data_IF_907215921119
#
_entry.id   IF_907215921119
#
_cell.length_a   1.000
_cell.length_b   1.000
_cell.length_c   1.000
_cell.angle_alpha   90.00
_cell.angle_beta   90.00
_cell.angle_gamma   90.00
#
_symmetry.space_group_name_H-M   'P 1'
#
loop_
_entity.id
_entity.type
_entity.pdbx_description
1 polymer ?
#
# COMPACT_ATOMS: atom_id res chain seq x y z
N UNK A 1 -4.17 -2.32 4.20
CA UNK A 1 -4.23 -3.46 5.56
C UNK A 1 -5.04 -4.66 4.87
N UNK A 2 -6.44 -4.61 4.39
CA UNK A 2 -6.95 -5.61 3.68
C UNK A 2 -6.25 -6.59 2.82
N UNK A 3 -5.58 -6.22 1.66
CA UNK A 3 -4.72 -7.08 0.82
C UNK A 3 -3.02 -7.58 1.33
N UNK A 4 -2.94 -7.05 2.36
CA UNK A 4 -1.61 -7.39 2.94
C UNK A 4 -2.13 -8.65 4.08
N UNK A 5 -2.96 -8.46 4.49
CA UNK A 5 -3.45 -9.35 5.46
C UNK A 5 -4.29 -10.59 4.86
N UNK A 6 -4.62 -10.35 3.46
CA UNK A 6 -5.05 -11.72 2.42
C UNK A 6 -3.49 -12.69 1.97
N UNK A 7 -2.75 -11.47 1.40
CA UNK A 7 -1.59 -12.10 0.98
C UNK A 7 -0.74 -12.93 2.14
N UNK A 8 -0.68 -12.44 3.31
CA UNK A 8 0.14 -12.49 4.39
C UNK A 8 -0.26 -14.20 4.99
N UNK A 9 -1.26 -14.95 4.46
CA UNK A 9 -2.06 -16.12 4.47
C UNK A 9 -1.70 -16.65 3.12
N UNK A 10 -1.50 -16.60 2.81
CA UNK A 10 -1.51 -17.06 0.68
C UNK A 10 0.20 -17.45 0.80
N UNK A 11 0.95 -16.48 0.87
CA UNK A 11 2.56 -16.70 0.70
C UNK A 11 3.10 -16.62 2.24
N UNK A 12 4.60 -17.67 2.09
CA UNK A 12 5.87 -17.72 2.81
C UNK A 12 5.81 -16.33 3.57
N UNK A 13 6.65 -15.33 2.62
CA UNK A 13 6.65 -13.88 3.09
C UNK A 13 5.90 -13.03 1.74
N UNK A 14 5.81 -11.82 2.50
CA UNK A 14 5.48 -10.69 1.73
C UNK A 14 6.54 -9.41 2.03
N UNK A 15 6.28 -8.97 1.20
CA UNK A 15 7.42 -7.58 1.24
C UNK A 15 6.44 -6.14 0.51
N UNK A 16 6.49 -5.67 1.73
CA UNK A 16 5.67 -3.98 1.81
C UNK A 16 6.84 -3.20 1.17
N UNK A 17 6.91 -2.56 -0.21
CA UNK A 17 7.86 -1.91 -0.53
C UNK A 17 7.05 -0.66 -0.61
N UNK A 18 7.25 0.71 0.11
CA UNK A 18 6.93 1.96 0.39
C UNK A 18 7.64 2.49 -0.47
N UNK A 19 6.66 2.95 -1.65
CA UNK A 19 7.46 3.57 -2.52
C UNK A 19 6.82 5.65 -2.55
N UNK A 20 7.93 6.01 -3.15
CA UNK A 20 7.66 7.88 -3.58
C UNK A 20 6.60 7.23 -5.02
N UNK A 21 5.12 7.84 -5.02
CA UNK A 21 4.18 8.67 -6.40
C UNK A 21 4.72 9.81 -6.61
N UNK A 22 5.22 9.90 -7.68
CA UNK A 22 5.74 10.54 -8.23
C UNK A 22 4.51 12.12 -9.17
N UNK A 23 3.54 10.89 -8.93
CA UNK A 23 2.28 11.84 -9.70
C UNK A 23 1.66 12.32 -8.33
N UNK A 24 1.98 12.33 -7.41
CA UNK A 24 1.42 12.67 -5.61
C UNK A 24 1.96 13.44 -5.29
N UNK A 25 2.54 14.84 -5.49
CA UNK A 25 3.25 15.92 -4.35
C UNK A 25 2.87 15.92 -2.98
N UNK A 26 1.34 15.71 -2.96
CA UNK A 26 1.68 16.24 -1.35
C UNK A 26 0.76 14.75 -0.82
N UNK A 27 1.28 14.08 -0.07
CA UNK A 27 0.76 12.85 0.85
C UNK A 27 1.05 13.74 1.93
N UNK A 28 0.05 12.96 2.68
CA UNK A 28 -0.31 13.39 4.17
C UNK A 28 1.11 13.03 5.08
N UNK A 29 1.73 11.66 4.94
CA UNK A 29 2.46 11.40 5.59
C UNK A 29 3.87 11.48 4.12
N UNK A 30 5.14 11.92 5.31
CA UNK A 30 6.41 11.81 4.16
C UNK A 30 6.38 9.94 4.06
N UNK A 31 7.54 9.96 3.09
CA UNK A 31 8.00 8.20 2.86
C UNK A 31 8.21 7.48 3.68
N UNK A 32 9.17 8.47 4.82
CA UNK A 32 9.60 7.86 6.22
C UNK A 32 8.32 7.64 7.14
N UNK A 33 7.85 8.53 7.38
CA UNK A 33 6.69 8.30 8.16
C UNK A 33 6.00 7.00 7.83
N UNK A 34 5.60 7.02 6.33
CA UNK A 34 4.43 5.45 6.05
C UNK A 34 5.44 4.66 6.26
N UNK A 35 6.83 4.71 6.21
CA UNK A 35 7.55 3.24 6.58
C UNK A 35 8.06 3.10 7.82
N UNK A 36 7.69 4.13 9.31
CA UNK A 36 7.30 3.76 10.05
C UNK A 36 6.23 3.02 10.73
N UNK A 37 5.18 3.71 10.14
CA UNK A 37 3.40 3.45 10.36
C UNK A 37 3.14 2.05 9.96
N UNK A 38 3.75 1.57 8.78
CA UNK A 38 3.34 0.04 8.64
C UNK A 38 4.20 -0.73 8.94
N UNK A 39 5.53 -0.68 9.45
CA UNK A 39 6.47 -1.25 10.31
C UNK A 39 5.55 -1.47 11.42
N UNK A 40 5.37 -0.76 12.39
CA UNK A 40 4.25 -0.87 13.07
C UNK A 40 3.08 -1.40 13.67
N UNK A 41 2.38 -1.41 12.07
CA UNK A 41 1.25 -2.13 11.61
C UNK A 41 1.55 -3.44 11.69
N UNK A 42 2.43 -4.14 11.18
CA UNK A 42 2.78 -5.26 10.88
C UNK A 42 4.17 -5.86 11.24
N UNK A 43 4.36 -5.33 12.78
CA UNK A 43 5.30 -5.84 13.84
C UNK A 43 5.21 -7.08 14.50
N UNK A 44 3.96 -7.38 14.38
CA UNK A 44 3.08 -8.57 14.70
C UNK A 44 3.30 -9.76 13.82
N UNK A 45 3.26 -9.70 12.63
CA UNK A 45 3.13 -10.41 11.74
C UNK A 45 4.39 -10.78 11.07
N UNK A 46 4.70 -12.36 11.67
CA UNK A 46 6.33 -12.50 11.12
C UNK A 46 6.60 -12.50 9.81
N UNK A 47 5.88 -13.37 8.99
CA UNK A 47 5.58 -13.61 7.37
C UNK A 47 5.66 -11.79 6.79
N UNK A 48 5.70 -10.90 7.49
CA UNK A 48 5.43 -9.41 6.52
C UNK A 48 7.14 -8.50 6.69
N UNK A 49 7.27 -8.10 5.30
CA UNK A 49 8.48 -7.43 5.97
C UNK A 49 8.65 -6.16 5.20
N UNK A 50 8.92 -4.53 5.44
CA UNK A 50 8.43 -3.62 5.27
C UNK A 50 9.85 -2.70 4.70
N UNK A 51 9.64 -2.37 3.81
CA UNK A 51 11.12 -1.79 2.85
C UNK A 51 10.66 -0.61 2.20
N UNK A 52 11.79 0.72 1.89
CA UNK A 52 11.74 1.54 0.76
C UNK A 52 12.42 1.11 0.04
N UNK A 53 11.22 1.38 -1.25
CA UNK A 53 11.68 1.04 -2.62
C UNK A 53 11.44 2.42 -3.03
N UNK A 54 12.61 2.30 -4.18
CA UNK A 54 12.91 3.47 -4.95
C UNK A 54 13.05 2.92 -6.75
N UNK A 55 12.78 3.74 -7.76
CA UNK A 55 12.26 3.13 -8.88
C UNK A 55 11.21 2.43 -9.43
N UNK A 56 11.35 1.33 -10.48
CA UNK A 56 9.92 0.89 -10.58
C UNK A 56 9.76 -0.40 -9.76
N UNK A 57 8.08 -0.61 -9.91
CA UNK A 57 7.95 -1.61 -8.67
C UNK A 57 8.13 -3.09 -8.85
N UNK A 58 8.73 -3.41 -10.19
CA UNK A 58 9.28 -4.53 -11.20
C UNK A 58 10.49 -4.46 -10.30
N UNK A 59 11.59 -3.78 -10.79
CA UNK A 59 12.71 -3.70 -10.30
C UNK A 59 13.06 -4.10 -8.64
N UNK A 60 12.30 -3.28 -7.76
CA UNK A 60 12.52 -3.34 -6.34
C UNK A 60 11.67 -4.96 -6.21
N UNK A 61 10.91 -5.90 -6.50
CA UNK A 61 10.74 -6.94 -6.95
C UNK A 61 11.76 -7.93 -7.64
N UNK A 62 12.57 -7.33 -8.11
CA UNK A 62 13.60 -8.55 -8.51
C UNK A 62 14.30 -8.46 -7.83
N UNK A 63 15.09 -7.08 -7.69
CA UNK A 63 16.16 -6.86 -6.67
C UNK A 63 16.26 -7.81 -4.96
N UNK A 64 14.66 -7.59 -4.28
CA UNK A 64 14.24 -8.95 -3.78
C UNK A 64 13.24 -9.95 -3.88
N UNK A 65 13.43 -10.46 -4.90
CA UNK A 65 13.80 -11.83 -5.27
C UNK A 65 12.36 -12.37 -4.92
N UNK A 66 11.22 -11.73 -5.41
CA UNK A 66 9.99 -12.15 -5.00
C UNK A 66 9.76 -12.45 -6.42
N UNK A 67 8.52 -13.37 -6.38
CA UNK A 67 8.33 -14.35 -7.78
C UNK A 67 6.78 -13.54 -8.44
N UNK A 68 6.28 -12.85 -7.47
CA UNK A 68 5.16 -11.85 -7.82
C UNK A 68 5.23 -10.59 -7.55
N UNK A 69 4.32 -9.82 -8.11
CA UNK A 69 3.88 -8.29 -7.29
C UNK A 69 2.26 -8.47 -6.86
N UNK A 70 1.92 -8.24 -5.81
CA UNK A 70 0.38 -8.53 -5.51
C UNK A 70 -0.42 -7.48 -5.68
N UNK A 71 -1.49 -7.04 -6.18
CA UNK A 71 -1.97 -6.12 -6.63
C UNK A 71 -3.35 -6.00 -5.70
N UNK A 72 -4.49 -4.56 -5.35
CA UNK A 72 -5.44 -4.60 -5.12
C UNK A 72 -6.87 -4.32 -6.01
N UNK A 73 -7.45 -5.47 -6.39
CA UNK A 73 -8.70 -4.84 -6.95
C UNK A 73 -10.11 -3.87 -5.94
N UNK A 74 -10.36 -3.13 -6.40
CA UNK A 74 -11.65 -3.01 -6.05
C UNK A 74 -13.05 -2.71 -6.47
N UNK A 75 -12.62 -2.46 -7.94
CA UNK A 75 -13.31 -2.04 -9.16
C UNK A 75 -13.40 -2.81 -10.42
N UNK A 76 -14.42 -2.51 -11.85
CA UNK A 76 -14.36 -2.72 -12.48
C UNK A 76 -12.45 -1.66 -13.33
N UNK A 77 -12.75 -0.28 -13.36
CA UNK A 77 -11.71 0.58 -13.25
C UNK A 77 -10.84 0.35 -13.10
N UNK A 78 -10.13 -0.25 -11.84
CA UNK A 78 -8.97 -0.48 -11.17
C UNK A 78 -8.55 -1.63 -12.12
N UNK A 79 -9.19 -2.79 -13.04
CA UNK A 79 -8.89 -4.22 -13.16
C UNK A 79 -7.92 -3.65 -14.92
N UNK A 80 -8.54 -2.83 -15.68
CA UNK A 80 -8.28 -2.41 -16.84
C UNK A 80 -6.91 -1.66 -16.86
N UNK A 81 -6.65 -0.88 -15.83
CA UNK A 81 -5.41 -0.41 -15.57
C UNK A 81 -4.18 -1.28 -15.24
N UNK A 82 -4.95 -2.36 -14.36
CA UNK A 82 -3.62 -3.70 -13.38
C UNK A 82 -2.91 -4.53 -14.92
N UNK A 83 -4.51 -4.78 -15.91
CA UNK A 83 -3.70 -5.02 -16.78
C UNK A 83 -2.83 -4.79 -17.92
N UNK A 84 -3.25 -3.73 -18.02
CA UNK A 84 -1.90 -3.11 -18.30
C UNK A 84 -0.58 -2.80 -17.83
N UNK A 85 -0.69 -2.55 -16.91
CA UNK A 85 0.25 -2.15 -15.75
C UNK A 85 1.18 -3.87 -15.68
N UNK A 86 0.73 -5.05 -15.61
CA UNK A 86 1.03 -6.19 -15.43
C UNK A 86 1.89 -6.89 -17.05
N UNK A 87 1.28 -6.48 -17.94
CA UNK A 87 1.74 -6.44 -19.07
C UNK A 87 3.56 -5.41 -19.43
N UNK A 88 3.68 -4.52 -18.84
CA UNK A 88 4.35 -4.13 -18.78
C UNK A 88 5.14 -4.34 -17.87
N UNK A 89 5.01 -5.00 -16.47
CA UNK A 89 6.14 -5.36 -15.79
C UNK A 89 6.35 -7.04 -16.25
N UNK A 90 6.03 -7.50 -16.88
CA UNK A 90 6.18 -9.22 -17.52
C UNK A 90 7.42 -8.76 -18.46
N UNK A 91 7.04 -7.61 -19.42
CA UNK A 91 8.10 -6.88 -20.69
C UNK A 91 9.64 -6.50 -20.22
N UNK A 92 9.12 -5.91 -18.78
CA UNK A 92 10.45 -4.88 -18.52
C UNK A 92 11.41 -6.43 -17.55
N UNK A 93 10.67 -7.22 -17.00
CA UNK A 93 11.26 -8.23 -16.07
C UNK A 93 11.64 -9.48 -16.88
N UNK A 94 11.42 -9.22 -18.29
CA UNK A 94 11.74 -10.81 -19.10
C UNK A 94 10.89 -11.79 -18.74
N UNK A 95 9.46 -11.40 -18.47
CA UNK A 95 8.46 -12.52 -17.57
C UNK A 95 9.13 -13.34 -16.84
N UNK A 96 9.91 -12.40 -15.82
CA UNK A 96 10.11 -13.12 -14.33
C UNK A 96 9.33 -12.65 -13.28
N UNK A 97 8.56 -11.86 -13.24
CA UNK A 97 7.67 -11.11 -12.31
C UNK A 97 6.01 -11.20 -13.23
N UNK A 98 5.31 -12.27 -12.14
CA UNK A 98 3.77 -12.26 -12.41
C UNK A 98 3.27 -11.00 -11.23
N UNK A 99 1.97 -10.50 -12.15
CA UNK A 99 0.93 -9.96 -10.93
C UNK A 99 0.36 -10.54 -10.99
N UNK A 100 -0.45 -10.67 -9.16
CA UNK A 100 -1.26 -11.59 -8.71
C UNK A 100 -2.43 -10.69 -8.10
N UNK A 101 -3.39 -10.42 -8.59
CA UNK A 101 -4.43 -9.56 -8.33
C UNK A 101 -5.45 -10.44 -6.94
N UNK A 102 -5.71 -9.45 -6.08
CA UNK A 102 -6.99 -10.05 -5.06
C UNK A 102 -7.73 -8.85 -4.58
N UNK A 103 -8.86 -9.19 -4.75
CA UNK A 103 -10.42 -8.53 -4.42
C UNK A 103 -10.55 -7.99 -3.18
N UNK A 104 -10.42 -6.72 -2.94
CA UNK A 104 -10.41 -6.13 -1.35
C UNK A 104 -12.13 -6.60 -0.76
N UNK A 105 -12.03 -6.69 0.07
CA UNK A 105 -13.35 -7.15 1.13
C UNK A 105 -14.23 -5.81 0.78
N UNK A 106 -15.55 -6.53 0.20
CA UNK A 106 -16.70 -5.48 0.45
C UNK A 106 -16.78 -3.97 1.25
N UNK A 107 -16.17 -4.46 2.20
CA UNK A 107 -16.08 -2.91 3.43
C UNK A 107 -15.02 -2.03 2.81
N UNK A 108 -13.92 -2.06 2.06
CA UNK A 108 -12.72 -1.64 1.45
C UNK A 108 -13.04 -0.66 0.36
N UNK A 109 -13.68 -1.62 -0.54
CA UNK A 109 -14.48 -1.67 -1.87
C UNK A 109 -14.24 0.30 -2.54
N UNK A 110 -15.29 0.84 -1.38
CA UNK A 110 -15.06 2.65 -1.47
C UNK A 110 -14.26 3.33 -1.04
N UNK A 111 -13.29 2.93 0.10
CA UNK A 111 -12.21 3.34 0.73
C UNK A 111 -11.19 3.44 -0.10
N UNK A 112 -10.65 5.03 -0.18
CA UNK A 112 -9.24 5.50 -0.89
C UNK A 112 -8.68 6.47 -0.02
N UNK A 113 -7.76 6.40 -0.20
CA UNK A 113 -6.70 7.36 0.83
C UNK A 113 -6.87 8.60 0.83
N UNK A 114 -7.66 9.35 -0.47
CA UNK A 114 -7.84 10.64 -0.58
C UNK A 114 -8.99 11.13 -0.06
N UNK A 115 -10.08 10.15 0.16
CA UNK A 115 -10.81 10.27 0.59
C UNK A 115 -11.00 10.45 1.92
N UNK A 116 -10.38 9.61 3.29
CA UNK A 116 -10.24 9.45 4.19
C UNK A 116 -9.51 10.79 4.11
N UNK A 117 -8.53 11.25 3.45
CA UNK A 117 -7.70 12.72 4.18
C UNK A 117 -8.94 13.74 4.05
N UNK A 118 -9.65 14.07 2.74
CA UNK A 118 -10.36 15.11 2.88
C UNK A 118 -11.73 15.26 3.58
N UNK A 119 -12.09 13.74 4.44
CA UNK A 119 -12.89 13.61 5.02
C UNK A 119 -12.33 14.10 6.79
N UNK A 120 -10.86 13.42 7.02
CA UNK A 120 -10.28 13.99 7.95
C UNK A 120 -10.00 15.45 8.24
N UNK A 121 -9.43 16.37 7.36
CA UNK A 121 -9.16 17.27 6.80
C UNK A 121 -10.74 18.39 7.05
N UNK A 122 -11.45 17.93 6.93
CA UNK A 122 -12.85 18.47 7.24
C UNK A 122 -13.35 18.23 8.84
N UNK A 123 -12.83 17.64 9.67
CA UNK A 123 -12.46 17.02 11.06
C UNK A 123 -13.91 16.41 11.40
N UNK A 124 -13.68 15.47 10.31
CA UNK A 124 -15.23 14.22 10.21
C UNK A 124 -14.16 13.39 11.12
N UNK A 125 -14.87 12.36 11.92
CA UNK A 125 -14.92 10.88 11.89
C UNK A 125 -14.26 9.97 10.90
N UNK A 126 -12.69 9.49 11.00
CA UNK A 126 -12.49 8.45 10.08
C UNK A 126 -12.08 7.20 10.65
N UNK A 127 -12.43 7.01 11.58
CA UNK A 127 -11.91 5.84 12.99
C UNK A 127 -11.91 4.69 12.04
N UNK A 128 -13.38 4.30 11.45
CA UNK A 128 -13.65 3.30 10.73
C UNK A 128 -13.57 2.67 9.44
N UNK A 129 -12.72 3.81 9.03
CA UNK A 129 -11.49 3.16 7.62
C UNK A 129 -10.20 3.55 7.86
N UNK A 130 -9.88 3.98 8.89
CA UNK A 130 -8.41 3.48 9.40
C UNK A 130 -7.71 2.70 10.64
N UNK A 131 -7.23 2.22 10.53
CA UNK A 131 -6.33 1.45 11.92
C UNK A 131 -6.15 2.68 13.61
N UNK A 132 -6.40 2.28 14.21
CA UNK A 132 -6.18 3.05 15.12
C UNK A 132 -4.77 3.45 15.35
N UNK A 133 -3.82 2.74 14.98
CA UNK A 133 -2.53 3.43 14.50
C UNK A 133 -2.21 4.49 13.97
N UNK A 134 -2.51 4.58 12.56
CA UNK A 134 -2.71 5.56 11.60
C UNK A 134 -3.74 6.64 12.03
N UNK A 135 -4.94 6.36 13.05
CA UNK A 135 -5.41 7.54 13.24
C UNK A 135 -5.40 8.21 14.30
N UNK A 136 -3.89 7.56 15.14
CA UNK A 136 -2.89 8.52 16.16
C UNK A 136 -2.44 9.16 15.56
N UNK A 137 -1.21 8.80 14.31
CA UNK A 137 -0.40 9.22 13.79
C UNK A 137 -1.04 10.65 12.93
N UNK A 138 -2.57 10.41 12.42
CA UNK A 138 -2.41 11.55 12.01
C UNK A 138 -3.22 12.94 12.93
N UNK A 139 -3.90 12.24 13.67
CA UNK A 139 -3.86 13.40 14.79
C UNK A 139 -2.57 13.56 15.43
N UNK A 140 -1.57 13.24 15.42
CA UNK A 140 -0.61 14.15 16.00
C UNK A 140 -0.12 14.95 14.89
N UNK A 141 0.19 14.49 13.51
CA UNK A 141 0.71 14.82 12.43
C UNK A 141 -0.41 16.53 12.46
N UNK A 142 -1.95 16.51 12.49
CA UNK A 142 -2.93 17.61 12.67
C UNK A 142 -2.57 18.47 13.78
N UNK A 143 -2.13 18.29 14.65
CA UNK A 143 -1.81 19.22 16.02
C UNK A 143 -0.38 19.72 15.77
N UNK A 144 0.51 19.89 14.65
CA UNK A 144 1.77 20.28 14.55
C UNK A 144 2.73 19.34 15.05
N UNK A 145 2.72 18.81 15.71
CA UNK A 145 3.23 17.26 17.05
C UNK A 145 4.31 16.61 16.16
N UNK A 146 4.13 16.37 14.81
CA UNK A 146 5.15 15.47 14.44
C UNK A 146 6.43 16.17 13.85
N UNK A 147 7.56 16.08 14.36
CA UNK A 147 8.92 16.61 14.36
C UNK A 147 9.55 16.32 13.07
#
# INVERSE_FOLDING_TARGET
MNIVNQASKLFDEVVIAVMQNPLKKNSFFTLEERVEIIKELYQKVNNVKVILGSGAAVDVALINECKAIIRGLRSLSDYDYEVQLQQMNMEISNNKINTICLFADKDYQFVSSSMVKEIFNLDKDVSKYVDPIVMEKMLVKKRGLYK
#
